data_IF_564812768010
#
_entry.id   IF_564812768010
#
_cell.length_a   1.000
_cell.length_b   1.000
_cell.length_c   1.000
_cell.angle_alpha   90.00
_cell.angle_beta   90.00
_cell.angle_gamma   90.00
#
_symmetry.space_group_name_H-M   'P 1'
#
loop_
_entity.id
_entity.type
_entity.pdbx_description
1 polymer ?
#
# COMPACT_ATOMS: atom_id res chain seq x y z
N UNK A 1 4.43 23.25 1.54
CA UNK A 1 5.23 25.19 1.70
C UNK A 1 4.22 25.69 1.01
N UNK A 2 4.04 25.69 -0.36
CA UNK A 2 3.03 27.07 -0.99
C UNK A 2 1.79 27.51 -0.47
N UNK A 3 1.16 26.58 0.69
CA UNK A 3 -0.13 27.04 1.20
C UNK A 3 -0.05 26.91 2.52
N UNK A 4 1.10 26.68 3.11
CA UNK A 4 0.79 27.42 4.65
C UNK A 4 1.78 26.03 5.52
N UNK A 5 1.82 24.77 4.91
CA UNK A 5 1.97 23.19 5.23
C UNK A 5 3.59 23.34 5.38
N UNK A 6 3.92 22.40 6.61
CA UNK A 6 5.18 22.01 6.67
C UNK A 6 5.35 20.64 6.12
N UNK A 7 5.80 20.56 5.78
CA UNK A 7 6.18 19.12 5.05
C UNK A 7 7.37 18.48 6.28
N UNK A 8 7.15 17.21 6.94
CA UNK A 8 7.99 16.37 7.49
C UNK A 8 8.03 15.33 6.80
N UNK A 9 8.97 14.35 6.43
CA UNK A 9 9.40 13.09 6.02
C UNK A 9 9.96 12.55 7.15
N UNK A 10 9.63 11.60 8.13
CA UNK A 10 10.38 10.55 9.35
C UNK A 10 11.34 9.24 8.27
N UNK A 11 12.01 9.08 8.71
CA UNK A 11 12.39 7.81 8.69
C UNK A 11 11.55 6.95 9.35
N UNK A 12 11.27 5.74 8.78
CA UNK A 12 10.85 4.44 9.42
C UNK A 12 11.51 3.32 8.74
N UNK A 13 11.57 2.26 9.99
CA UNK A 13 12.30 0.87 9.17
C UNK A 13 10.69 0.28 8.56
N UNK A 14 11.88 -0.07 7.54
CA UNK A 14 11.17 -1.18 6.45
C UNK A 14 11.52 -2.61 6.59
N UNK A 15 10.84 -3.41 5.83
CA UNK A 15 10.87 -4.98 6.02
C UNK A 15 12.07 -5.46 5.63
N UNK A 16 13.20 -4.67 5.03
CA UNK A 16 14.72 -5.84 4.50
C UNK A 16 15.63 -4.31 5.81
N UNK A 17 15.20 -3.34 6.45
CA UNK A 17 16.19 -3.45 7.44
C UNK A 17 16.96 -3.79 8.03
N UNK A 18 17.84 -4.06 8.55
CA UNK A 18 18.31 -4.91 9.61
C UNK A 18 18.92 -4.00 10.22
N UNK A 19 19.62 -4.70 11.92
CA UNK A 19 20.69 -4.12 12.38
C UNK A 19 21.61 -5.01 12.48
N UNK A 20 23.20 -4.41 12.69
CA UNK A 20 24.77 -4.56 12.82
C UNK A 20 24.97 -6.21 12.35
N UNK A 21 23.97 -6.70 13.21
CA UNK A 21 24.30 -8.08 13.46
C UNK A 21 23.75 -9.07 12.25
N UNK A 22 22.93 -8.49 11.08
CA UNK A 22 22.23 -8.78 10.22
C UNK A 22 20.47 -9.34 10.77
N UNK A 23 20.41 -9.01 11.94
CA UNK A 23 18.80 -9.51 12.16
C UNK A 23 17.63 -8.37 11.58
N UNK A 24 17.04 -9.06 10.96
CA UNK A 24 15.62 -7.81 10.66
C UNK A 24 14.82 -7.61 11.40
N UNK A 25 14.80 -6.19 11.55
CA UNK A 25 14.49 -5.08 12.61
C UNK A 25 12.73 -4.46 12.20
N UNK A 26 12.51 -4.61 10.87
CA UNK A 26 11.66 -3.71 10.16
C UNK A 26 10.62 -4.48 9.85
N UNK A 27 9.85 -5.58 10.82
CA UNK A 27 8.98 -6.65 10.34
C UNK A 27 7.91 -5.68 11.21
N UNK A 28 6.59 -5.82 10.68
CA UNK A 28 5.25 -5.12 11.16
C UNK A 28 5.41 -5.77 13.14
N UNK A 29 4.86 -4.60 13.57
CA UNK A 29 4.80 -3.24 13.49
C UNK A 29 5.77 -2.29 13.16
N UNK A 30 7.13 -2.12 13.41
CA UNK A 30 8.13 -1.63 13.48
C UNK A 30 7.88 -0.75 12.66
N UNK A 31 7.43 -0.19 11.34
CA UNK A 31 7.31 0.86 10.52
C UNK A 31 6.19 1.43 10.76
N UNK A 32 5.05 1.45 11.74
CA UNK A 32 3.76 2.04 12.23
C UNK A 32 4.80 2.89 13.37
N UNK A 33 5.40 2.21 14.65
CA UNK A 33 5.68 2.16 15.47
C UNK A 33 6.75 3.65 15.54
N UNK A 34 7.20 3.00 14.55
CA UNK A 34 8.52 4.37 14.50
C UNK A 34 7.35 5.80 13.80
N UNK A 35 6.51 5.37 13.09
CA UNK A 35 5.54 6.94 12.74
C UNK A 35 5.67 7.28 13.45
N UNK A 36 4.37 6.58 14.36
CA UNK A 36 3.73 6.72 15.48
C UNK A 36 4.65 7.66 16.67
N UNK A 37 6.20 7.59 16.92
CA UNK A 37 7.10 7.86 17.52
C UNK A 37 7.37 9.54 17.10
N UNK A 38 7.75 9.28 16.05
CA UNK A 38 7.81 10.61 14.82
C UNK A 38 6.46 11.96 15.61
N UNK A 39 5.46 10.86 15.46
CA UNK A 39 4.35 11.97 15.74
C UNK A 39 4.84 12.34 17.13
N UNK A 40 4.92 11.73 18.02
CA UNK A 40 4.72 12.30 19.39
C UNK A 40 6.21 12.77 19.61
N UNK A 41 7.42 12.88 19.01
CA UNK A 41 8.59 13.98 19.08
C UNK A 41 7.87 15.05 18.50
N UNK A 42 6.94 15.00 17.39
CA UNK A 42 7.01 16.81 17.08
C UNK A 42 6.19 17.04 17.78
N UNK A 43 5.15 16.62 18.70
CA UNK A 43 4.03 16.98 19.49
C UNK A 43 4.71 17.80 20.75
N UNK A 44 6.09 16.81 21.69
CA UNK A 44 6.80 16.59 22.67
C UNK A 44 7.57 18.60 22.20
N UNK A 45 8.20 18.63 20.93
CA UNK A 45 9.03 19.60 20.38
C UNK A 45 7.91 20.64 19.71
N UNK A 46 6.36 20.74 19.97
CA UNK A 46 5.65 21.81 19.19
C UNK A 46 6.02 23.41 19.38
N UNK A 47 6.29 23.47 20.71
CA UNK A 47 6.65 24.77 21.19
C UNK A 47 8.60 25.58 20.21
N UNK A 48 9.25 24.75 20.13
CA UNK A 48 10.61 24.79 19.35
C UNK A 48 10.43 24.51 17.90
N UNK A 49 9.24 23.81 17.22
CA UNK A 49 9.18 24.20 15.85
C UNK A 49 8.35 24.41 15.18
N UNK A 50 8.50 25.15 13.98
CA UNK A 50 7.21 25.88 13.27
C UNK A 50 5.73 24.94 12.94
N UNK A 51 4.81 25.03 12.81
CA UNK A 51 3.44 24.99 13.03
C UNK A 51 2.63 24.49 14.13
N UNK A 52 1.59 23.88 13.96
CA UNK A 52 0.76 23.10 14.91
C UNK A 52 0.85 21.36 15.11
N UNK A 53 1.54 20.97 15.70
CA UNK A 53 2.06 19.48 15.54
C UNK A 53 0.13 18.78 16.18
N UNK A 54 -0.29 19.47 16.73
CA UNK A 54 -1.86 19.30 17.34
C UNK A 54 -2.55 18.91 15.97
N UNK A 55 -2.38 19.01 14.47
CA UNK A 55 -2.85 19.80 13.38
C UNK A 55 -2.33 18.71 12.06
N UNK A 56 -1.51 17.33 12.64
CA UNK A 56 -0.71 16.71 11.56
C UNK A 56 -1.83 16.27 10.87
N UNK A 57 -1.64 16.05 9.59
CA UNK A 57 -1.98 15.19 8.47
C UNK A 57 -1.25 14.25 8.11
N UNK A 58 -1.35 12.81 7.78
CA UNK A 58 -0.91 11.76 7.92
C UNK A 58 -1.12 11.55 6.33
N UNK A 59 -0.04 11.37 5.43
CA UNK A 59 -0.31 11.35 3.81
C UNK A 59 0.73 10.04 3.32
N UNK A 60 -0.23 9.18 2.37
CA UNK A 60 0.68 8.06 2.14
C UNK A 60 0.09 7.42 0.57
N UNK A 61 1.23 6.66 -0.11
CA UNK A 61 0.46 5.94 -1.37
C UNK A 61 0.71 4.41 -1.34
N UNK A 62 0.06 3.81 -1.57
CA UNK A 62 0.05 2.01 -1.47
C UNK A 62 0.67 1.83 0.04
N UNK A 63 1.73 1.50 -0.20
CA UNK A 63 2.26 0.45 1.31
C UNK A 63 2.21 2.10 3.08
N UNK A 64 2.67 2.97 1.97
CA UNK A 64 2.66 4.51 2.53
C UNK A 64 1.07 5.08 3.05
N UNK A 65 0.17 4.72 2.05
CA UNK A 65 -1.17 5.15 2.27
C UNK A 65 -2.12 3.69 3.50
N UNK A 66 -1.15 2.74 3.15
CA UNK A 66 -2.16 1.80 4.21
C UNK A 66 -1.27 2.00 5.69
N UNK A 67 0.22 2.61 5.84
CA UNK A 67 0.70 3.48 6.79
C UNK A 67 -0.29 4.64 7.22
N UNK A 68 -0.72 5.32 6.38
CA UNK A 68 -1.29 6.79 6.78
C UNK A 68 -2.52 6.51 7.41
N UNK A 69 -3.59 5.49 6.41
CA UNK A 69 -4.45 4.69 7.23
C UNK A 69 -4.65 4.38 8.90
N UNK A 70 -3.58 3.37 9.19
CA UNK A 70 -3.49 3.17 10.30
C UNK A 70 -2.69 4.09 11.13
N UNK A 71 -2.37 5.15 10.75
CA UNK A 71 -1.98 6.45 11.88
C UNK A 71 -3.36 7.10 11.94
N UNK A 72 -4.09 6.80 11.07
CA UNK A 72 -5.58 7.65 11.48
C UNK A 72 -6.31 7.02 12.38
N UNK A 73 -6.63 5.45 12.10
CA UNK A 73 -6.97 4.56 12.71
C UNK A 73 -6.80 4.02 13.93
N UNK A 74 -5.26 3.77 14.91
CA UNK A 74 -4.65 3.90 15.45
C UNK A 74 -3.96 4.73 16.02
N UNK A 75 -4.68 5.87 16.61
CA UNK A 75 -4.41 6.77 17.17
C UNK A 75 -3.97 6.29 18.90
N UNK A 76 -3.06 7.05 19.82
CA UNK A 76 -3.21 6.52 20.81
C UNK A 76 -3.74 4.88 21.49
N UNK A 77 -3.74 3.82 20.65
CA UNK A 77 -4.16 2.56 20.76
C UNK A 77 -2.93 1.99 21.67
N UNK A 78 -3.19 1.45 22.86
CA UNK A 78 -2.03 0.75 23.75
C UNK A 78 -1.67 -0.09 23.52
N UNK A 79 -2.01 -1.29 22.48
CA UNK A 79 -1.62 -2.28 21.87
C UNK A 79 0.58 -1.98 21.31
N UNK A 80 0.52 -0.40 21.28
CA UNK A 80 1.78 -0.27 20.31
C UNK A 80 2.86 0.41 21.82
N UNK A 81 1.76 0.50 22.60
CA UNK A 81 3.21 1.42 23.88
C UNK A 81 4.42 0.25 24.38
N UNK A 82 4.34 -0.99 24.29
CA UNK A 82 5.86 -1.80 24.62
C UNK A 82 6.61 -1.52 23.35
N UNK A 83 6.29 -1.15 22.24
CA UNK A 83 7.23 -1.03 21.05
C UNK A 83 7.83 0.45 21.53
N UNK A 84 6.44 1.43 21.41
CA UNK A 84 7.19 2.80 21.76
C UNK A 84 7.78 2.72 22.39
N UNK A 85 7.73 2.33 24.01
CA UNK A 85 8.58 2.47 24.85
C UNK A 85 10.17 2.08 24.76
N UNK A 86 10.14 0.97 23.94
CA UNK A 86 11.34 0.20 23.29
C UNK A 86 12.15 1.27 22.69
N UNK A 87 11.62 1.32 22.38
CA UNK A 87 12.06 3.19 21.35
C UNK A 87 12.83 4.42 21.60
N UNK A 88 12.16 4.54 22.60
CA UNK A 88 12.08 5.73 23.49
C UNK A 88 11.54 6.84 23.64
N UNK A 89 10.60 6.57 22.18
CA UNK A 89 9.49 7.52 22.31
C UNK A 89 8.65 8.10 23.63
N UNK A 90 8.64 9.64 23.34
CA UNK A 90 8.15 10.47 24.09
C UNK A 90 6.47 9.76 24.90
N UNK A 91 6.25 9.04 25.85
CA UNK A 91 5.53 8.60 26.32
C UNK A 91 4.56 9.43 26.71
N UNK A 92 4.79 10.55 26.81
CA UNK A 92 3.69 11.57 27.81
C UNK A 92 3.17 12.29 26.85
N UNK A 93 3.35 11.94 25.85
CA UNK A 93 2.71 12.82 24.60
C UNK A 93 1.80 11.17 23.29
N UNK A 94 1.17 12.17 22.68
CA UNK A 94 -0.08 10.97 21.79
C UNK A 94 0.21 11.27 20.66
N UNK A 95 -0.06 9.98 19.84
CA UNK A 95 0.32 9.93 18.62
C UNK A 95 -1.06 9.63 17.40
N UNK A 96 -2.23 10.48 17.70
CA UNK A 96 -2.98 10.53 17.41
C UNK A 96 -3.03 11.47 16.50
N UNK A 97 -3.51 11.83 14.62
CA UNK A 97 -3.23 12.53 13.88
C UNK A 97 -4.64 13.10 13.84
N UNK A 98 -4.59 14.62 13.22
CA UNK A 98 -5.90 15.12 12.90
C UNK A 98 -6.55 14.64 11.87
N UNK A 99 -5.74 14.82 10.47
CA UNK A 99 -6.11 13.64 9.38
C UNK A 99 -5.47 13.01 8.87
N UNK A 100 -5.91 11.75 8.16
CA UNK A 100 -4.79 10.91 7.36
C UNK A 100 -5.75 10.95 6.18
N UNK A 101 -4.95 11.23 4.58
CA UNK A 101 -4.86 11.08 3.84
C UNK A 101 -4.43 9.47 2.87
N UNK A 102 -4.96 8.93 2.58
CA UNK A 102 -4.51 7.70 2.08
C UNK A 102 -5.12 7.22 0.71
N UNK A 103 -3.78 7.21 -0.50
CA UNK A 103 -4.16 6.82 -1.97
C UNK A 103 -3.73 5.78 -1.79
N UNK A 104 -4.42 5.13 -3.04
CA UNK A 104 -4.83 3.44 -3.08
C UNK A 104 -4.32 2.36 -2.11
N UNK A 105 -4.62 2.91 -0.40
CA UNK A 105 -3.96 1.93 0.35
C UNK A 105 -3.77 0.41 0.46
N UNK A 106 -2.81 -0.36 0.55
CA UNK A 106 -3.39 -2.08 0.97
C UNK A 106 -4.51 -1.83 2.17
N UNK A 107 -5.59 -2.42 1.96
CA UNK A 107 -6.63 -2.05 3.23
C UNK A 107 -6.60 -3.70 3.28
N UNK A 108 -6.48 -4.52 3.12
CA UNK A 108 -6.08 -6.38 4.30
C UNK A 108 -4.75 -6.68 4.29
N UNK A 109 -4.28 -5.96 5.13
CA UNK A 109 -3.16 -6.78 5.74
C UNK A 109 -2.72 -7.88 5.46
N UNK A 110 -3.68 -8.46 6.46
CA UNK A 110 -3.67 -10.11 6.58
C UNK A 110 -3.96 -10.94 5.53
N UNK A 111 -4.52 -10.58 4.47
CA UNK A 111 -4.62 -11.19 3.32
C UNK A 111 -4.73 -10.79 1.88
N UNK A 112 -3.62 -9.64 1.98
CA UNK A 112 -2.93 -9.22 0.72
C UNK A 112 -2.48 -9.98 -0.56
N UNK A 113 -1.25 -10.72 0.99
CA UNK A 113 -0.59 -11.70 -0.15
C UNK A 113 -1.01 -12.78 -1.02
N UNK A 114 -2.47 -13.30 -0.10
CA UNK A 114 -3.46 -14.34 -0.61
C UNK A 114 -4.01 -14.01 -1.91
N UNK A 115 -4.57 -12.73 -1.95
CA UNK A 115 -5.48 -11.84 -2.96
C UNK A 115 -4.68 -11.75 -4.27
N UNK A 116 -3.09 -11.47 -4.14
CA UNK A 116 -1.75 -11.51 -5.40
C UNK A 116 -2.16 -12.74 -5.78
N UNK A 117 -1.76 -13.67 -4.82
CA UNK A 117 -1.23 -15.00 -5.39
C UNK A 117 -2.61 -15.53 -6.69
N UNK A 118 -4.26 -15.52 -5.40
CA UNK A 118 -5.22 -15.22 -5.88
C UNK A 118 -5.24 -15.27 -7.66
N UNK A 119 -5.02 -13.70 -7.82
CA UNK A 119 -4.64 -13.00 -9.01
C UNK A 119 -4.10 -13.45 -9.65
N UNK A 120 -2.55 -13.88 -9.30
CA UNK A 120 -1.61 -14.25 -10.10
C UNK A 120 -1.07 -15.99 -10.28
N UNK A 121 -1.89 -16.28 -9.89
CA UNK A 121 -1.01 -18.01 -9.24
C UNK A 121 -1.24 -18.25 -10.74
N UNK A 122 -1.47 -18.12 -12.31
CA UNK A 122 -0.84 -18.83 -13.61
C UNK A 122 0.23 -18.33 -13.86
N UNK A 123 0.86 -17.42 -13.26
CA UNK A 123 2.04 -16.64 -13.53
C UNK A 123 3.35 -17.64 -12.81
N UNK A 124 3.97 -18.35 -13.88
CA UNK A 124 5.45 -19.02 -13.02
C UNK A 124 6.68 -18.32 -13.42
N UNK A 125 6.30 -17.36 -14.09
CA UNK A 125 7.53 -16.44 -14.62
C UNK A 125 7.65 -14.64 -13.85
N UNK A 126 8.73 -14.41 -13.28
CA UNK A 126 8.36 -12.77 -12.78
C UNK A 126 9.54 -12.00 -13.02
N UNK A 127 9.03 -10.94 -13.29
CA UNK A 127 9.71 -9.71 -13.80
C UNK A 127 10.25 -8.56 -13.07
N UNK A 128 11.03 -8.55 -12.04
CA UNK A 128 11.17 -7.51 -11.10
C UNK A 128 11.76 -6.45 -11.63
N UNK A 129 10.91 -5.21 -12.01
CA UNK A 129 11.68 -4.03 -12.77
C UNK A 129 12.16 -3.22 -11.80
N UNK A 130 11.99 -3.35 -10.35
CA UNK A 130 13.01 -2.72 -9.80
C UNK A 130 14.33 -3.31 -9.56
N UNK A 131 14.48 -4.48 -9.40
CA UNK A 131 15.79 -5.20 -9.10
C UNK A 131 16.27 -5.34 -10.61
N UNK A 132 15.50 -5.54 -11.41
CA UNK A 132 16.05 -6.03 -12.85
C UNK A 132 16.34 -7.71 -13.14
N UNK A 133 15.44 -8.64 -12.21
CA UNK A 133 15.85 -9.79 -11.74
C UNK A 133 14.94 -10.37 -12.40
N UNK A 134 14.89 -11.34 -13.44
CA UNK A 134 13.76 -11.75 -14.20
C UNK A 134 14.04 -13.82 -14.00
N UNK A 135 13.10 -14.36 -13.83
CA UNK A 135 13.12 -16.11 -13.50
C UNK A 135 12.00 -16.66 -13.49
N UNK A 136 11.89 -17.65 -13.60
CA UNK A 136 10.44 -19.05 -12.98
C UNK A 136 10.68 -18.71 -11.52
N UNK A 137 9.50 -19.16 -11.05
CA UNK A 137 9.21 -19.72 -10.08
C UNK A 137 9.32 -21.08 -9.35
N UNK A 138 10.56 -21.29 -8.43
CA UNK A 138 10.74 -22.40 -7.91
C UNK A 138 9.50 -23.47 -7.15
N UNK A 139 9.87 -24.78 -7.38
CA UNK A 139 8.66 -25.93 -6.82
C UNK A 139 8.09 -25.24 -5.71
N UNK A 140 8.84 -24.73 -4.66
CA UNK A 140 8.27 -24.45 -3.21
C UNK A 140 7.39 -23.03 -3.52
N UNK A 141 8.18 -22.19 -4.64
CA UNK A 141 7.04 -20.73 -4.07
C UNK A 141 5.97 -21.23 -5.19
N UNK A 142 5.43 -22.22 -5.39
CA UNK A 142 4.68 -22.68 -6.63
C UNK A 142 3.27 -23.39 -5.68
N UNK A 143 4.54 -23.77 -4.72
CA UNK A 143 3.17 -24.82 -3.99
C UNK A 143 2.71 -24.31 -3.07
N UNK A 144 3.76 -22.94 -2.08
CA UNK A 144 2.82 -21.67 -1.10
C UNK A 144 2.12 -21.11 -1.95
N UNK A 145 2.39 -20.22 -3.45
CA UNK A 145 1.28 -19.69 -4.10
C UNK A 145 -0.15 -20.48 -4.38
N UNK A 146 0.16 -21.58 -4.67
CA UNK A 146 -1.59 -22.63 -5.02
C UNK A 146 -1.95 -22.47 -3.39
N UNK A 147 -1.50 -22.82 -2.28
CA UNK A 147 -1.49 -22.98 -1.03
C UNK A 147 -2.93 -21.19 -0.26
N UNK A 148 -1.72 -20.22 -0.88
CA UNK A 148 -2.13 -18.92 -0.28
C UNK A 148 -3.69 -18.43 -1.73
N UNK A 149 -3.74 -18.88 -2.79
CA UNK A 149 -4.87 -18.58 -3.40
C UNK A 149 -6.15 -19.48 -3.19
N UNK A 150 -5.37 -20.67 -2.87
CA UNK A 150 -6.56 -21.59 -2.41
C UNK A 150 -7.27 -21.01 -1.09
N UNK A 151 -6.10 -20.70 -0.19
CA UNK A 151 -7.27 -19.84 1.08
C UNK A 151 -7.95 -18.69 0.64
N UNK A 152 -7.51 -18.34 -0.16
CA UNK A 152 -7.95 -16.68 -0.58
C UNK A 152 -9.74 -16.91 -0.87
N UNK A 153 -9.80 -18.31 -1.31
CA UNK A 153 -11.49 -18.93 -1.52
C UNK A 153 -11.91 -18.85 -0.73
N UNK A 154 -11.52 -19.54 0.38
CA UNK A 154 -11.97 -20.00 1.34
C UNK A 154 -12.44 -18.54 2.53
N UNK A 155 -11.71 -18.18 2.64
CA UNK A 155 -11.32 -16.33 2.92
C UNK A 155 -12.72 -15.17 2.35
N UNK A 156 -12.39 -15.56 0.87
CA UNK A 156 -13.47 -14.17 0.56
C UNK A 156 -15.27 -14.47 0.84
N UNK A 157 -15.33 -16.37 0.70
CA UNK A 157 -16.78 -17.22 0.86
C UNK A 157 -16.61 -16.68 2.42
N UNK A 158 -15.97 -16.53 3.36
CA UNK A 158 -16.34 -16.66 5.62
C UNK A 158 -17.32 -15.31 5.55
N UNK A 159 -16.43 -13.96 4.20
CA UNK A 159 -16.75 -12.65 4.12
C UNK A 159 -18.27 -12.03 4.20
N UNK A 160 -18.87 -13.44 3.45
CA UNK A 160 -20.64 -13.23 3.10
C UNK A 160 -20.64 -11.73 2.31
N UNK A 161 -20.44 -11.45 1.22
CA UNK A 161 -19.90 -10.54 0.64
C UNK A 161 -21.57 -10.40 -0.05
N UNK A 162 -21.60 -9.02 -0.37
CA UNK A 162 -23.22 -8.40 -1.28
C UNK A 162 -22.35 -7.92 -2.43
N UNK A 163 -23.61 -8.26 -3.54
CA UNK A 163 -23.29 -6.89 -4.66
C UNK A 163 -23.86 -5.97 -3.95
N UNK A 164 -22.90 -4.24 -3.75
CA UNK A 164 -23.95 -3.00 -2.94
C UNK A 164 -25.13 -2.60 -3.94
N UNK A 165 -25.33 -2.98 -5.34
CA UNK A 165 -26.22 -2.78 -6.14
C UNK A 165 -27.24 -3.39 -5.84
N UNK A 166 -27.19 -4.32 -6.52
CA UNK A 166 -28.01 -5.81 -6.13
C UNK A 166 -28.60 -6.61 -4.84
N UNK A 167 -27.53 -6.39 -3.92
CA UNK A 167 -27.75 -7.21 -2.59
C UNK A 167 -27.61 -8.42 -2.81
N UNK A 168 -27.48 -9.33 -3.77
CA UNK A 168 -26.93 -10.75 -4.16
C UNK A 168 -26.08 -10.87 -3.69
N UNK A 169 -25.42 -12.24 -3.45
CA UNK A 169 -24.31 -12.67 -2.70
C UNK A 169 -23.20 -13.03 -3.49
N UNK A 170 -22.34 -12.37 -3.16
CA UNK A 170 -21.07 -13.26 -3.57
C UNK A 170 -20.41 -14.13 -3.33
N UNK A 171 -20.06 -15.51 -4.12
CA UNK A 171 -19.34 -16.45 -3.81
C UNK A 171 -18.37 -16.61 -4.74
N UNK A 172 -17.11 -16.84 -4.33
CA UNK A 172 -16.40 -17.05 -5.24
C UNK A 172 -16.03 -18.94 -5.31
N UNK A 173 -16.02 -19.98 -6.47
CA UNK A 173 -15.86 -20.95 -6.36
C UNK A 173 -14.41 -21.46 -6.29
N UNK A 174 -14.39 -22.86 -6.05
CA UNK A 174 -13.63 -23.93 -5.64
C UNK A 174 -12.49 -23.19 -6.18
N UNK A 175 -12.83 -23.56 -7.48
CA UNK A 175 -11.45 -23.30 -8.58
C UNK A 175 -10.82 -21.72 -8.87
N UNK A 176 -11.78 -20.94 -8.03
CA UNK A 176 -11.31 -19.37 -7.68
C UNK A 176 -10.89 -18.69 -8.98
N UNK A 177 -11.95 -19.44 -10.24
CA UNK A 177 -11.87 -18.61 -11.18
C UNK A 177 -13.49 -18.37 -12.03
N UNK A 178 -14.37 -19.12 -10.92
CA UNK A 178 -15.83 -19.00 -11.26
C UNK A 178 -16.80 -18.42 -9.94
N UNK A 179 -18.51 -18.20 -10.34
CA UNK A 179 -18.64 -17.90 -9.22
C UNK A 179 -19.21 -16.04 -9.30
N UNK A 180 -20.16 -15.55 -8.54
CA UNK A 180 -20.59 -14.32 -8.69
C UNK A 180 -19.82 -13.15 -8.19
N UNK A 181 -18.78 -13.79 -7.27
CA UNK A 181 -17.73 -13.06 -7.28
C UNK A 181 -16.34 -12.57 -8.17
N UNK A 182 -16.21 -13.55 -8.60
CA UNK A 182 -15.34 -13.91 -10.01
C UNK A 182 -15.85 -12.45 -10.64
N UNK A 183 -16.93 -12.91 -11.44
CA UNK A 183 -17.83 -12.43 -12.22
C UNK A 183 -17.70 -10.53 -12.28
N UNK A 184 -18.23 -10.42 -10.72
CA UNK A 184 -18.28 -9.18 -10.53
C UNK A 184 -16.97 -8.34 -10.10
N UNK A 185 -15.54 -9.18 -9.80
CA UNK A 185 -14.49 -8.71 -9.77
C UNK A 185 -14.01 -8.31 -11.63
N UNK A 186 -14.63 -9.41 -12.63
CA UNK A 186 -14.17 -9.05 -14.22
C UNK A 186 -14.83 -7.90 -14.69
N UNK A 187 -16.40 -7.44 -14.13
CA UNK A 187 -17.15 -6.21 -14.40
C UNK A 187 -15.81 -5.41 -14.04
N UNK A 188 -15.84 -5.37 -12.82
CA UNK A 188 -14.98 -3.88 -12.07
C UNK A 188 -13.98 -3.62 -13.04
N UNK A 189 -13.25 -4.61 -13.46
CA UNK A 189 -12.25 -4.48 -14.20
C UNK A 189 -12.57 -4.01 -15.80
N UNK A 190 -13.26 -4.56 -15.94
CA UNK A 190 -13.70 -4.06 -17.70
C UNK A 190 -14.39 -2.57 -18.03
N UNK A 191 -15.12 -2.26 -16.71
CA UNK A 191 -15.80 -0.79 -16.55
C UNK A 191 -14.46 -0.20 -16.36
N UNK A 192 -13.63 -0.57 -15.38
CA UNK A 192 -12.31 0.59 -15.40
C UNK A 192 -11.61 0.91 -16.55
N UNK A 193 -11.19 0.29 -17.24
CA UNK A 193 -10.92 0.08 -18.40
C UNK A 193 -11.45 0.64 -19.81
N UNK A 194 -12.64 0.28 -20.09
CA UNK A 194 -13.98 1.17 -20.33
C UNK A 194 -14.12 2.55 -20.11
N UNK A 195 -14.29 2.85 -18.92
CA UNK A 195 -13.19 4.38 -18.65
C UNK A 195 -12.32 5.10 -19.12
N UNK A 196 -11.12 4.25 -18.55
CA UNK A 196 -9.57 4.79 -19.00
C UNK A 196 -9.38 4.92 -20.81
N UNK A 197 -10.45 3.84 -21.49
CA UNK A 197 -10.03 3.80 -23.29
C UNK A 197 -11.07 5.42 -23.31
N UNK A 198 -12.21 5.74 -22.89
CA UNK A 198 -12.93 6.89 -23.26
C UNK A 198 -12.11 8.52 -23.27
N UNK A 199 -11.83 8.13 -21.65
CA UNK A 199 -10.90 9.07 -21.84
C UNK A 199 -9.22 9.65 -22.19
N UNK A 200 -8.71 8.36 -23.16
CA UNK A 200 -7.89 8.72 -23.91
C UNK A 200 -8.32 9.02 -25.11
N UNK A 201 -9.48 8.37 -25.41
CA UNK A 201 -9.97 9.05 -26.47
C UNK A 201 -10.17 10.24 -26.43
N UNK A 202 -11.03 11.11 -25.79
CA UNK A 202 -11.36 12.06 -25.26
C UNK A 202 -10.38 12.90 -25.21
N UNK A 203 -9.06 12.59 -25.14
CA UNK A 203 -7.76 13.55 -24.52
C UNK A 203 -7.86 14.09 -23.24
N UNK A 204 -9.11 13.52 -22.48
CA UNK A 204 -8.82 14.18 -20.90
C UNK A 204 -7.77 13.80 -20.39
N UNK A 205 -7.01 12.37 -20.72
CA UNK A 205 -5.86 12.12 -19.85
C UNK A 205 -4.63 12.59 -20.73
N UNK A 206 -3.63 13.35 -19.30
CA UNK A 206 -2.38 14.05 -20.20
C UNK A 206 -1.41 12.68 -19.67
N UNK A 207 -1.80 11.94 -21.65
CA UNK A 207 -0.64 10.71 -21.53
C UNK A 207 -0.04 10.77 -22.96
N UNK A 208 1.19 10.54 -22.86
CA UNK A 208 1.98 11.06 -23.69
C UNK A 208 1.83 9.68 -25.40
N UNK A 209 0.86 8.99 -25.59
CA UNK A 209 0.36 7.99 -26.54
C UNK A 209 -1.03 8.30 -27.19
N UNK A 210 -1.61 7.75 -27.68
CA UNK A 210 -2.96 7.65 -28.64
C UNK A 210 -3.64 6.42 -28.01
N UNK A 211 -5.62 6.75 -28.03
CA UNK A 211 -5.61 4.89 -28.15
C UNK A 211 -4.99 4.28 -28.65
N UNK A 212 -4.74 4.42 -30.12
CA UNK A 212 -4.08 3.64 -31.40
C UNK A 212 -2.97 3.12 -30.34
N UNK A 213 -2.28 4.20 -30.05
CA UNK A 213 -0.70 3.30 -30.08
C UNK A 213 -0.84 2.83 -28.31
N UNK A 214 -1.77 3.22 -27.65
CA UNK A 214 -2.40 1.90 -26.13
C UNK A 214 -2.86 0.17 -26.91
N UNK A 215 -3.74 0.75 -27.55
CA UNK A 215 -4.44 -0.74 -28.31
C UNK A 215 -3.21 -1.39 -29.28
N UNK A 216 -2.37 -0.99 -29.57
CA UNK A 216 -1.06 -1.46 -30.48
C UNK A 216 0.07 -1.60 -29.35
N UNK A 217 0.08 -1.60 -27.98
CA UNK A 217 0.94 -2.04 -26.94
C UNK A 217 1.78 -0.90 -27.18
N UNK A 218 1.91 0.17 -28.36
CA UNK A 218 3.34 1.03 -28.67
C UNK A 218 3.45 2.30 -27.65
N UNK A 219 3.37 2.09 -26.16
CA UNK A 219 3.40 3.08 -25.50
C UNK A 219 4.08 3.04 -24.61
N UNK A 220 5.42 3.89 -23.95
CA UNK A 220 6.06 3.80 -23.12
C UNK A 220 5.21 3.66 -21.49
N UNK A 221 5.70 3.01 -20.19
CA UNK A 221 5.34 2.97 -19.54
C UNK A 221 5.69 4.08 -18.36
N UNK A 222 4.82 5.04 -18.28
CA UNK A 222 5.33 6.51 -17.38
C UNK A 222 5.90 5.74 -16.80
N UNK A 223 7.62 5.46 -16.20
CA UNK A 223 8.68 5.25 -15.34
C UNK A 223 7.86 5.91 -14.10
N UNK A 224 7.08 5.08 -13.03
CA UNK A 224 6.90 5.80 -11.64
C UNK A 224 8.10 6.97 -11.27
N UNK A 225 8.20 7.92 -11.16
CA UNK A 225 8.65 9.17 -11.10
C UNK A 225 10.24 9.02 -10.87
N UNK A 226 11.04 9.18 -11.65
CA UNK A 226 12.73 8.96 -11.62
C UNK A 226 13.05 9.21 -10.07
N UNK A 227 14.14 8.65 -9.55
CA UNK A 227 14.69 8.89 -8.19
C UNK A 227 15.14 10.55 -8.40
N UNK A 228 14.32 11.15 -7.19
CA UNK A 228 15.07 12.40 -6.95
C UNK A 228 16.27 12.18 -6.37
N UNK A 229 16.89 12.75 -7.08
CA UNK A 229 18.73 12.90 -6.60
C UNK A 229 18.83 13.28 -5.24
N UNK A 230 19.32 12.56 -4.56
CA UNK A 230 19.84 12.49 -3.35
C UNK A 230 20.86 13.80 -3.44
N UNK A 231 19.91 15.40 -3.68
CA UNK A 231 21.60 16.10 -3.57
C UNK A 231 22.30 16.05 -2.13
N UNK A 232 23.80 15.45 -2.80
CA UNK A 232 24.71 15.61 -1.71
C UNK A 232 24.54 16.90 -0.59
N UNK A 233 25.03 16.81 0.05
CA UNK A 233 25.38 18.45 0.73
C UNK A 233 26.55 19.08 0.30
N UNK A 234 26.48 20.03 -0.39
CA UNK A 234 27.63 20.61 -0.38
C UNK A 234 28.70 20.91 0.70
N UNK A 235 29.65 21.07 0.49
CA UNK A 235 31.03 21.94 1.52
C UNK A 235 30.56 23.12 1.70
#
# INVERSE_FOLDING_TARGET
IKHGYIFVSPASRGKETQSADGTYIGKSPAGLVDLKAGIRFLKANDAEMAGDANKIISIGTSAGGAMSALLGSTGNVSDYDPYLKEIGAAMDQTDDVYAAQAYCPITDLDHADQAYEWMYQNLQTYNNSRSGENGESTDFEKAVSAQMSSGYVDYINSLKLVDPESGEALNLGEDGRSGSFYNYMVAKVEDAATVYLEKISEGSLNVPYTLEDYLKGNYTKQGRGGKAGAGQPGD
#
